data_IF_794909513337
#
_entry.id   IF_794909513337
#
_cell.length_a   1.000
_cell.length_b   1.000
_cell.length_c   1.000
_cell.angle_alpha   90.00
_cell.angle_beta   90.00
_cell.angle_gamma   90.00
#
_symmetry.space_group_name_H-M   'P 1'
#
loop_
_entity.id
_entity.type
_entity.pdbx_description
1 polymer ?
#
# COMPACT_ATOMS: atom_id res chain seq x y z
N UNK A 1 6.15 6.24 49.61
CA UNK A 1 5.87 7.04 48.90
C UNK A 1 7.25 6.87 48.23
N UNK A 2 7.54 6.38 46.52
CA UNK A 2 8.41 6.11 45.66
C UNK A 2 9.03 6.85 45.12
N UNK A 3 8.78 8.52 44.94
CA UNK A 3 9.73 9.17 45.01
C UNK A 3 9.47 10.86 45.93
N UNK A 4 10.07 10.72 47.16
CA UNK A 4 9.90 11.79 48.36
C UNK A 4 10.16 13.02 47.90
N UNK A 5 11.13 13.51 46.94
CA UNK A 5 11.60 14.47 46.26
C UNK A 5 11.22 15.21 44.99
N UNK A 6 9.65 14.12 44.27
CA UNK A 6 9.49 14.66 42.89
C UNK A 6 10.10 14.86 41.42
N UNK A 7 11.32 14.44 41.56
CA UNK A 7 12.46 14.89 40.67
C UNK A 7 11.65 14.23 39.42
N UNK A 8 11.23 15.18 38.30
CA UNK A 8 11.10 15.06 36.74
C UNK A 8 11.94 14.14 36.94
N UNK A 9 11.47 12.45 36.31
CA UNK A 9 12.09 11.53 35.43
C UNK A 9 11.53 11.24 34.20
N UNK A 10 11.65 11.61 33.01
CA UNK A 10 11.79 11.15 31.53
C UNK A 10 12.31 9.77 31.74
N UNK A 11 10.68 8.87 31.40
CA UNK A 11 11.33 7.53 31.43
C UNK A 11 10.08 6.51 30.94
N UNK A 12 10.14 5.22 31.13
CA UNK A 12 9.21 4.14 31.17
C UNK A 12 8.74 3.80 32.97
N UNK A 13 7.67 3.75 33.14
CA UNK A 13 7.20 3.70 34.87
C UNK A 13 7.23 2.10 34.98
N UNK A 14 7.58 2.09 36.18
CA UNK A 14 7.69 0.36 36.04
C UNK A 14 6.49 -0.57 36.17
N UNK A 15 5.73 0.46 37.03
CA UNK A 15 3.73 -0.07 37.12
C UNK A 15 3.35 -0.12 35.84
N UNK A 16 3.95 0.66 35.05
CA UNK A 16 3.24 0.53 33.71
C UNK A 16 4.22 -0.77 32.44
N UNK A 17 5.47 -0.71 32.62
CA UNK A 17 5.65 -1.64 32.05
C UNK A 17 5.75 -2.83 32.89
N UNK A 18 5.50 -3.18 33.90
CA UNK A 18 5.32 -4.79 34.88
C UNK A 18 3.58 -5.22 33.72
N UNK A 19 2.87 -4.10 33.68
CA UNK A 19 1.50 -4.54 33.03
C UNK A 19 1.65 -5.28 31.80
N UNK A 20 2.58 -4.72 30.77
CA UNK A 20 2.67 -5.10 29.44
C UNK A 20 4.20 -6.37 29.24
N UNK A 21 5.08 -5.99 30.72
CA UNK A 21 6.28 -7.49 29.62
C UNK A 21 6.33 -6.79 31.68
N UNK A 22 6.00 -8.45 32.67
CA UNK A 22 6.94 -8.33 33.79
C UNK A 22 8.30 -8.46 34.14
N UNK A 23 8.93 -9.31 32.76
CA UNK A 23 10.20 -9.80 32.90
C UNK A 23 11.43 -8.39 32.46
N UNK A 24 10.51 -7.35 32.10
CA UNK A 24 11.60 -6.15 31.80
C UNK A 24 11.30 -4.93 33.07
N UNK A 25 11.15 -5.45 34.51
CA UNK A 25 11.01 -4.13 35.75
C UNK A 25 11.73 -5.44 36.77
N UNK A 26 12.40 -4.58 37.46
CA UNK A 26 12.90 -5.24 38.51
C UNK A 26 12.17 -5.18 40.28
N UNK A 27 12.24 -5.56 40.83
CA UNK A 27 11.27 -5.93 42.13
C UNK A 27 12.22 -5.46 43.58
N UNK A 28 11.29 -4.86 44.18
CA UNK A 28 12.37 -4.76 45.72
C UNK A 28 11.72 -5.81 46.33
N UNK A 29 12.44 -6.21 47.80
CA UNK A 29 12.31 -7.06 48.63
C UNK A 29 10.80 -7.24 49.37
N UNK A 30 9.75 -6.49 48.84
CA UNK A 30 8.32 -6.73 49.03
C UNK A 30 7.65 -7.24 47.50
N UNK A 31 8.44 -7.66 46.52
CA UNK A 31 7.92 -8.22 45.77
C UNK A 31 7.31 -7.20 44.48
N UNK A 32 7.59 -5.45 44.80
CA UNK A 32 7.14 -4.24 44.32
C UNK A 32 7.61 -4.35 43.19
N UNK A 33 7.28 -3.73 42.54
CA UNK A 33 7.94 -2.76 41.15
C UNK A 33 8.89 -1.94 41.47
N UNK A 34 9.65 -2.04 41.45
CA UNK A 34 10.99 -1.02 41.72
C UNK A 34 11.40 0.26 40.73
N UNK A 35 12.07 -0.96 39.43
CA UNK A 35 12.98 0.20 38.31
C UNK A 35 12.54 -0.75 37.05
N UNK A 36 12.76 -0.01 35.74
CA UNK A 36 13.04 -0.65 34.49
C UNK A 36 14.20 -1.31 34.66
N UNK A 37 14.19 -2.89 33.72
CA UNK A 37 15.41 -2.99 33.49
C UNK A 37 16.01 -2.46 31.97
N UNK A 38 16.14 -1.45 32.38
CA UNK A 38 16.74 -0.61 30.55
C UNK A 38 17.55 -1.51 29.85
N UNK A 39 18.43 -2.01 29.98
CA UNK A 39 19.25 -3.06 29.30
C UNK A 39 19.04 -3.97 28.66
N UNK A 40 17.98 -4.46 29.46
CA UNK A 40 16.85 -5.41 28.90
C UNK A 40 16.18 -4.98 27.91
N UNK A 41 15.09 -3.48 27.85
CA UNK A 41 14.39 -3.10 27.11
C UNK A 41 15.22 -3.00 25.89
N UNK A 42 16.46 -2.44 25.59
CA UNK A 42 17.39 -2.16 25.05
C UNK A 42 18.02 -2.87 24.13
N UNK A 43 17.83 -4.20 24.52
CA UNK A 43 18.21 -5.10 23.82
C UNK A 43 17.16 -6.25 23.16
N UNK A 44 16.41 -5.77 23.99
CA UNK A 44 14.67 -6.23 23.01
C UNK A 44 14.48 -5.41 22.27
N UNK A 45 14.35 -3.81 21.85
CA UNK A 45 14.22 -3.00 20.97
C UNK A 45 15.25 -3.06 19.32
N UNK A 46 16.31 -3.60 19.93
CA UNK A 46 17.37 -3.42 18.53
C UNK A 46 16.53 -4.73 18.05
N UNK A 47 16.49 -6.19 18.73
CA UNK A 47 15.63 -6.76 18.03
C UNK A 47 14.15 -6.58 17.10
N UNK A 48 13.29 -5.73 17.91
CA UNK A 48 12.27 -5.43 17.45
C UNK A 48 12.44 -4.24 16.63
N UNK A 49 12.93 -3.67 16.20
CA UNK A 49 13.85 -2.40 15.28
C UNK A 49 14.29 -3.52 14.26
N UNK A 50 15.10 -4.52 14.35
CA UNK A 50 15.49 -5.23 13.14
C UNK A 50 14.25 -5.60 12.47
N UNK A 51 13.07 -6.52 13.31
CA UNK A 51 12.14 -7.12 12.48
C UNK A 51 11.51 -6.48 11.79
N UNK A 52 10.96 -4.89 12.71
CA UNK A 52 10.32 -4.03 12.04
C UNK A 52 11.01 -3.54 10.62
N UNK A 53 12.08 -3.34 10.70
CA UNK A 53 12.90 -2.82 9.11
C UNK A 53 13.22 -3.98 8.48
N UNK A 54 13.05 -4.84 8.83
CA UNK A 54 13.04 -6.49 7.53
C UNK A 54 11.69 -6.19 7.12
N UNK A 55 10.59 -6.02 7.75
CA UNK A 55 9.31 -5.71 7.30
C UNK A 55 8.81 -4.62 6.27
N UNK A 56 9.41 -3.26 7.02
CA UNK A 56 9.50 -2.30 5.99
C UNK A 56 10.08 -2.57 4.80
N UNK A 57 11.49 -3.20 4.58
CA UNK A 57 12.20 -3.69 3.33
C UNK A 57 11.20 -4.45 2.47
N UNK A 58 10.93 -5.59 3.08
CA UNK A 58 9.79 -5.95 2.66
C UNK A 58 8.33 -5.62 1.94
N UNK A 59 7.98 -5.06 2.62
CA UNK A 59 6.47 -4.05 2.02
C UNK A 59 7.14 -3.06 0.97
N UNK A 60 8.38 -2.45 1.16
CA UNK A 60 8.91 -1.44 0.19
C UNK A 60 8.98 -2.11 -1.49
N UNK A 61 9.70 -3.23 -1.28
CA UNK A 61 9.75 -4.30 -2.44
C UNK A 61 8.47 -4.79 -3.01
N UNK A 62 7.42 -4.94 -1.88
CA UNK A 62 6.05 -5.29 -2.70
C UNK A 62 5.67 -4.45 -3.68
N UNK A 63 5.45 -2.96 -3.02
CA UNK A 63 5.26 -1.99 -3.14
C UNK A 63 5.37 -1.58 -4.69
N UNK A 64 7.05 -1.55 -4.99
CA UNK A 64 7.77 -1.41 -6.46
C UNK A 64 7.19 -2.42 -7.54
N UNK A 65 6.80 -3.97 -6.68
CA UNK A 65 6.62 -4.46 -7.94
C UNK A 65 4.85 -4.38 -8.78
N UNK A 66 4.30 -3.63 -7.56
CA UNK A 66 2.96 -3.57 -7.67
C UNK A 66 3.08 -2.27 -8.86
N UNK A 67 3.57 -1.09 -8.23
CA UNK A 67 4.13 0.18 -9.34
C UNK A 67 4.15 -0.17 -10.53
N UNK A 68 5.03 -1.15 -10.71
CA UNK A 68 5.72 -1.74 -11.86
C UNK A 68 4.62 -2.38 -12.55
N UNK A 69 3.60 -3.24 -12.27
CA UNK A 69 2.30 -3.90 -12.82
C UNK A 69 1.45 -2.80 -13.07
N UNK A 70 1.35 -1.87 -12.39
CA UNK A 70 0.43 -0.81 -12.59
C UNK A 70 0.76 -0.12 -14.00
N UNK A 71 1.89 -0.15 -13.84
CA UNK A 71 2.56 0.55 -15.09
C UNK A 71 2.45 0.24 -16.32
N UNK A 72 2.73 -1.24 -16.26
CA UNK A 72 2.48 -1.56 -17.14
C UNK A 72 0.70 -2.38 -17.74
N UNK A 73 -0.10 -2.20 -16.45
CA UNK A 73 -1.77 -2.29 -16.98
C UNK A 73 -1.86 -0.78 -17.86
N UNK A 74 -1.40 0.24 -17.33
CA UNK A 74 -2.00 1.49 -17.35
C UNK A 74 -1.18 1.54 -19.31
N UNK A 75 0.02 1.07 -19.55
CA UNK A 75 0.51 1.08 -20.84
C UNK A 75 -0.78 0.21 -21.89
N UNK A 76 -1.14 -1.02 -21.03
CA UNK A 76 -1.95 -1.87 -21.71
C UNK A 76 -3.13 -1.33 -21.83
N UNK A 77 -3.67 -0.62 -21.02
CA UNK A 77 -5.36 0.12 -21.18
C UNK A 77 -5.05 1.18 -22.35
N UNK A 78 -4.29 1.47 -22.06
CA UNK A 78 -3.84 2.71 -23.07
C UNK A 78 -3.83 2.34 -24.42
N UNK A 79 -3.34 0.96 -25.12
CA UNK A 79 -3.56 0.13 -26.28
C UNK A 79 -4.24 -0.04 -26.55
N UNK A 80 -5.50 -0.59 -25.67
CA UNK A 80 -6.87 -0.87 -25.73
C UNK A 80 -7.75 0.10 -26.26
N UNK A 81 -7.80 1.20 -25.66
CA UNK A 81 -8.45 2.38 -25.99
C UNK A 81 -8.08 2.53 -27.34
N UNK A 82 -6.84 2.93 -27.69
CA UNK A 82 -6.50 3.57 -29.21
C UNK A 82 -7.33 2.19 -30.01
N UNK A 83 -7.46 1.15 -29.53
CA UNK A 83 -7.85 0.01 -30.54
C UNK A 83 -9.19 0.43 -30.83
N UNK A 84 -9.89 0.80 -29.70
CA UNK A 84 -11.41 1.02 -29.58
C UNK A 84 -11.54 2.11 -30.23
N UNK A 85 -11.05 3.24 -30.43
CA UNK A 85 -10.84 4.47 -31.07
C UNK A 85 -10.59 3.96 -32.85
N UNK A 86 -9.92 3.56 -33.10
CA UNK A 86 -9.14 2.78 -34.39
C UNK A 86 -10.47 1.95 -35.19
N UNK A 87 -10.86 1.19 -34.39
CA UNK A 87 -12.66 0.15 -34.31
C UNK A 87 -13.79 1.06 -34.50
N UNK A 88 -13.80 2.04 -34.10
CA UNK A 88 -14.78 3.13 -34.10
C UNK A 88 -14.68 3.80 -35.31
N UNK A 89 -13.83 3.92 -36.01
CA UNK A 89 -13.68 4.98 -37.41
C UNK A 89 -14.03 3.91 -38.59
N UNK A 90 -13.48 2.78 -38.20
CA UNK A 90 -13.78 1.83 -39.32
C UNK A 90 -15.29 1.22 -39.03
N UNK A 91 -15.63 1.23 -38.35
CA UNK A 91 -17.27 1.12 -38.39
C UNK A 91 -18.03 2.20 -39.36
N UNK A 92 -17.59 3.66 -38.79
CA UNK A 92 -17.99 4.01 -38.95
C UNK A 92 -17.69 4.83 -41.31
N UNK A 93 -16.67 4.62 -41.58
CA UNK A 93 -16.39 4.08 -42.86
C UNK A 93 -17.03 3.39 -43.58
N UNK A 94 -17.11 2.00 -43.29
CA UNK A 94 -17.99 1.37 -43.94
C UNK A 94 -19.46 1.27 -43.64
N UNK A 95 -19.64 1.50 -42.50
CA UNK A 95 -21.27 2.17 -42.50
C UNK A 95 -21.35 3.37 -43.99
N UNK A 96 -20.44 4.44 -44.08
CA UNK A 96 -20.56 5.60 -44.96
C UNK A 96 -20.47 4.30 -46.69
N UNK A 97 -19.55 3.62 -46.62
CA UNK A 97 -19.48 2.87 -47.72
C UNK A 97 -20.46 2.27 -47.91
N UNK A 98 -21.50 1.48 -47.40
CA UNK A 98 -22.05 0.60 -47.40
C UNK A 98 -23.84 1.96 -47.92
N UNK A 99 -23.86 3.05 -47.33
CA UNK A 99 -24.88 3.96 -47.78
C UNK A 99 -24.81 4.26 -48.93
N UNK A 100 -23.51 4.86 -49.83
CA UNK A 100 -23.24 4.43 -50.81
C UNK A 100 -23.68 4.26 -51.94
N UNK A 101 -23.36 2.66 -51.44
CA UNK A 101 -23.66 1.38 -52.47
C UNK A 101 -25.28 1.16 -52.63
N UNK A 102 -25.86 1.12 -51.69
CA UNK A 102 -27.34 1.40 -51.61
C UNK A 102 -27.60 1.96 -52.65
N UNK A 103 -26.94 3.74 -52.72
CA UNK A 103 -28.12 4.69 -53.83
C UNK A 103 -27.47 4.31 -55.25
N UNK A 104 -26.43 3.75 -55.69
CA UNK A 104 -25.86 3.15 -57.02
C UNK A 104 -26.68 2.51 -57.90
N UNK A 105 -27.87 1.56 -56.86
CA UNK A 105 -28.33 0.44 -57.91
C UNK A 105 -29.85 1.54 -58.02
N UNK A 106 -29.89 2.26 -57.89
CA UNK A 106 -31.19 3.19 -58.17
C UNK A 106 -31.57 4.22 -59.53
N UNK A 107 -30.41 4.37 -59.93
CA UNK A 107 -30.14 5.11 -60.99
C UNK A 107 -30.03 4.83 -62.02
N UNK A 108 -30.10 3.76 -62.40
CA UNK A 108 -30.36 2.77 -63.77
C UNK A 108 -31.67 2.23 -64.13
N UNK A 109 -32.55 2.40 -63.38
CA UNK A 109 -34.13 1.70 -63.45
C UNK A 109 -34.98 2.52 -63.21
N UNK A 110 -34.88 3.93 -64.31
CA UNK A 110 -35.56 5.05 -64.22
C UNK A 110 -34.94 5.69 -66.06
N UNK A 111 -35.53 4.84 -66.73
CA UNK A 111 -35.36 5.58 -68.74
C UNK A 111 -35.87 4.36 -69.34
N UNK A 112 -37.55 4.19 -69.29
CA UNK A 112 -38.35 3.46 -70.24
C UNK A 112 -39.43 4.19 -69.99
#
# INVERSE_FOLDING_TARGET
>A
ELDPKGIPQFGLVAEQVEKVNPDLVARDDQGKPYTVRYEAVNAMLLNEFLKEHRKVEEQNRKIREQEATITRLDKGMKTVVARLEELAAQIQKVSAQLEVSKLAPKTVLNNQ
#
